data_IF_595897701489
#
_entry.id   IF_595897701489
#
_cell.length_a   1.000
_cell.length_b   1.000
_cell.length_c   1.000
_cell.angle_alpha   90.00
_cell.angle_beta   90.00
_cell.angle_gamma   90.00
#
_symmetry.space_group_name_H-M   'P 1'
#
loop_
_entity.id
_entity.type
_entity.pdbx_description
1 polymer ?
#
# COMPACT_ATOMS: atom_id res chain seq x y z
N UNK A 1 5.21 -3.80 -18.82
CA UNK A 1 4.99 -4.45 -17.70
C UNK A 1 4.70 -3.43 -16.70
N UNK A 2 3.44 -3.02 -16.06
CA UNK A 2 3.78 -1.84 -15.47
C UNK A 2 5.11 -2.69 -14.03
N UNK A 3 5.70 -1.81 -13.78
CA UNK A 3 6.95 -2.03 -12.80
C UNK A 3 5.74 -2.70 -11.42
N UNK A 4 6.61 -3.99 -11.08
CA UNK A 4 6.34 -4.60 -10.05
C UNK A 4 6.99 -3.78 -8.73
N UNK A 5 7.77 -3.34 -8.85
CA UNK A 5 8.89 -2.48 -7.89
C UNK A 5 8.26 -1.18 -6.90
N UNK A 6 7.13 -0.64 -7.49
CA UNK A 6 5.93 0.84 -6.63
C UNK A 6 4.76 0.35 -7.39
N UNK A 7 4.27 -0.43 -6.48
CA UNK A 7 2.19 -0.31 -6.58
C UNK A 7 1.90 0.93 -5.61
N UNK A 8 1.05 1.20 -6.23
CA UNK A 8 -0.30 2.54 -5.62
C UNK A 8 -1.36 2.33 -5.73
N UNK A 9 -2.13 1.91 -4.92
CA UNK A 9 -3.60 1.32 -4.62
C UNK A 9 -4.23 1.48 -3.66
N UNK A 10 -5.83 1.63 -4.02
CA UNK A 10 -6.49 1.63 -2.45
C UNK A 10 -6.67 0.24 -1.23
N UNK A 11 -7.06 0.80 -0.61
CA UNK A 11 -7.43 -0.29 0.20
C UNK A 11 -9.17 -0.81 -0.16
N UNK A 12 -8.56 -2.73 -0.15
CA UNK A 12 -9.43 -2.78 -0.48
C UNK A 12 -9.18 -4.87 -0.08
N UNK A 13 -10.06 -5.42 -0.21
CA UNK A 13 -10.05 -6.93 -0.03
C UNK A 13 -9.65 -7.62 -1.22
N UNK A 14 -8.47 -7.75 -1.70
CA UNK A 14 -7.86 -7.99 -3.30
C UNK A 14 -6.87 -8.72 -3.16
N UNK A 15 -5.99 -9.00 -3.92
CA UNK A 15 -5.34 -10.03 -3.81
C UNK A 15 -3.87 -9.75 -5.34
N UNK A 16 -2.97 -7.94 -4.74
CA UNK A 16 -2.57 -7.87 -5.61
C UNK A 16 -0.99 -8.83 -6.56
N UNK A 17 -0.58 -8.66 -7.27
CA UNK A 17 0.68 -9.71 -8.56
C UNK A 17 1.47 -8.96 -8.54
N UNK A 18 2.55 -9.29 -7.47
CA UNK A 18 3.74 -8.59 -8.21
C UNK A 18 4.99 -9.62 -8.80
N UNK A 19 5.20 -9.65 -10.20
CA UNK A 19 5.95 -10.26 -11.12
C UNK A 19 7.51 -10.20 -10.70
N UNK A 20 7.90 -11.31 -10.80
CA UNK A 20 9.29 -11.31 -10.82
C UNK A 20 10.32 -11.69 -11.82
N UNK A 21 11.72 -11.43 -12.58
CA UNK A 21 12.04 -12.05 -13.42
C UNK A 21 13.37 -12.23 -13.28
N UNK A 22 13.43 -13.78 -14.06
CA UNK A 22 15.03 -14.42 -13.71
C UNK A 22 15.54 -14.11 -15.26
N UNK A 23 16.59 -13.33 -15.20
CA UNK A 23 17.36 -12.77 -16.14
C UNK A 23 18.79 -13.50 -16.73
N UNK A 24 19.30 -13.45 -17.77
CA UNK A 24 20.39 -13.81 -18.26
C UNK A 24 20.78 -15.32 -17.95
N UNK A 25 19.39 -16.20 -18.09
CA UNK A 25 19.69 -17.81 -18.65
C UNK A 25 18.38 -18.09 -17.39
N UNK A 26 17.91 -19.22 -17.78
CA UNK A 26 16.67 -20.29 -17.42
C UNK A 26 16.90 -21.72 -16.89
N UNK A 27 18.28 -22.39 -16.90
CA UNK A 27 18.48 -23.41 -17.45
C UNK A 27 18.45 -23.68 -15.48
N UNK A 28 17.60 -24.94 -14.97
CA UNK A 28 17.08 -25.41 -13.99
C UNK A 28 16.51 -24.67 -13.44
N UNK A 29 15.60 -25.65 -12.31
CA UNK A 29 14.26 -24.75 -11.95
C UNK A 29 15.10 -24.30 -10.69
N UNK A 30 14.03 -22.61 -9.83
CA UNK A 30 15.20 -22.06 -8.80
C UNK A 30 13.91 -21.71 -8.03
N UNK A 31 14.41 -21.51 -6.40
CA UNK A 31 13.79 -21.33 -5.90
C UNK A 31 13.95 -20.25 -5.36
N UNK A 32 12.83 -19.19 -5.44
CA UNK A 32 13.01 -17.71 -4.63
C UNK A 32 12.19 -17.40 -3.51
N UNK A 33 13.05 -17.46 -2.43
CA UNK A 33 11.97 -16.53 -1.16
C UNK A 33 12.01 -15.48 -1.02
N UNK A 34 10.44 -14.75 -0.20
CA UNK A 34 10.31 -13.86 -0.27
C UNK A 34 9.41 -13.79 1.41
N UNK A 35 9.55 -12.22 1.62
CA UNK A 35 8.78 -11.62 3.07
C UNK A 35 8.28 -10.66 2.79
N UNK A 36 6.97 -10.35 3.62
CA UNK A 36 6.62 -8.83 4.10
C UNK A 36 6.94 -8.56 4.98
N UNK A 37 7.30 -6.85 5.20
CA UNK A 37 8.11 -6.61 6.33
C UNK A 37 7.23 -5.02 6.46
N UNK A 38 6.73 -4.61 7.67
CA UNK A 38 6.15 -3.22 7.89
C UNK A 38 7.28 -2.11 7.99
N UNK A 39 8.12 -1.95 6.93
CA UNK A 39 9.41 -0.89 6.86
C UNK A 39 10.87 -1.33 7.37
N UNK A 40 11.44 -1.35 6.76
CA UNK A 40 11.98 0.11 6.66
C UNK A 40 13.50 0.23 5.75
N UNK A 41 13.34 1.74 4.88
CA UNK A 41 14.43 1.95 4.18
C UNK A 41 15.64 2.57 5.22
N UNK A 42 17.03 2.28 5.11
CA UNK A 42 18.16 3.27 5.43
C UNK A 42 19.29 2.99 5.42
N UNK A 43 19.82 3.27 3.74
CA UNK A 43 21.00 4.48 4.27
C UNK A 43 20.23 5.62 2.71
N UNK A 44 20.13 6.51 2.93
CA UNK A 44 19.87 7.62 1.79
C UNK A 44 18.37 7.44 1.18
N UNK A 45 17.59 8.52 2.15
CA UNK A 45 16.08 9.04 1.38
C UNK A 45 14.73 7.83 2.18
N UNK A 46 15.27 8.08 3.75
CA UNK A 46 13.48 7.88 4.21
C UNK A 46 12.30 8.27 3.55
N UNK A 47 11.80 7.25 2.82
CA UNK A 47 10.72 7.68 2.29
C UNK A 47 9.20 8.13 3.95
N UNK A 48 9.37 9.23 4.16
CA UNK A 48 8.22 9.66 5.60
C UNK A 48 7.17 9.26 5.00
N UNK A 49 6.70 8.62 5.93
CA UNK A 49 4.97 8.31 5.65
C UNK A 49 5.08 6.64 6.91
N UNK A 50 3.09 7.11 7.08
CA UNK A 50 2.78 6.04 7.80
C UNK A 50 3.36 3.98 7.59
N UNK A 51 3.52 3.62 8.37
CA UNK A 51 3.63 1.83 8.12
C UNK A 51 2.40 1.45 8.01
N UNK A 52 2.05 0.42 7.01
CA UNK A 52 0.94 -0.13 6.97
C UNK A 52 1.52 -1.76 8.19
N UNK A 53 0.10 -1.90 9.56
CA UNK A 53 0.49 -2.96 10.06
C UNK A 53 0.17 -3.86 9.63
N UNK A 54 0.59 -5.36 9.74
CA UNK A 54 0.64 -6.23 9.18
C UNK A 54 -0.57 -7.17 10.00
N UNK A 55 -1.45 -7.81 9.34
CA UNK A 55 -2.68 -8.25 9.62
C UNK A 55 -3.91 -7.47 10.06
N UNK A 56 -3.72 -6.20 9.60
CA UNK A 56 -4.28 -5.07 10.01
C UNK A 56 -4.82 -4.83 8.16
N UNK A 57 -3.92 -4.08 7.66
CA UNK A 57 -3.77 -3.44 6.16
C UNK A 57 -3.27 -4.70 5.17
N UNK A 58 -2.67 -5.52 5.43
CA UNK A 58 -2.37 -6.57 4.55
C UNK A 58 -1.81 -7.53 5.16
N UNK A 59 -1.89 -9.04 4.48
CA UNK A 59 -1.58 -10.27 5.00
C UNK A 59 -0.29 -10.54 4.94
N UNK A 60 0.36 -10.71 6.48
CA UNK A 60 1.60 -10.95 6.68
C UNK A 60 2.31 -12.32 5.73
N UNK A 61 2.96 -12.46 5.00
CA UNK A 61 3.24 -13.37 4.14
C UNK A 61 5.48 -13.75 4.44
N UNK A 62 5.81 -14.76 4.86
CA UNK A 62 7.14 -15.53 4.56
C UNK A 62 6.91 -16.86 3.36
N UNK A 63 7.20 -16.39 2.48
CA UNK A 63 7.05 -17.77 1.45
C UNK A 63 8.06 -17.82 0.35
N UNK A 64 7.84 -18.78 -0.46
CA UNK A 64 8.61 -19.27 -1.44
C UNK A 64 8.05 -19.51 -2.97
N UNK A 65 8.50 -19.32 -3.92
CA UNK A 65 7.91 -19.78 -5.30
C UNK A 65 9.21 -20.71 -6.13
N UNK A 66 9.18 -21.26 -6.83
CA UNK A 66 9.43 -22.00 -7.78
C UNK A 66 9.34 -21.72 -9.38
N UNK A 67 10.06 -21.40 -10.01
CA UNK A 67 10.53 -21.26 -11.15
C UNK A 67 11.58 -22.15 -12.12
N UNK A 68 9.96 -23.36 -12.81
CA UNK A 68 10.83 -24.35 -13.51
C UNK A 68 11.30 -23.89 -14.64
N UNK A 69 12.48 -24.91 -15.11
CA UNK A 69 13.70 -24.71 -15.97
C UNK A 69 12.80 -24.04 -17.18
N UNK A 70 13.32 -23.00 -17.93
CA UNK A 70 13.05 -22.45 -18.99
C UNK A 70 11.54 -20.88 -18.63
N UNK A 71 11.24 -21.68 -17.33
CA UNK A 71 10.57 -20.07 -16.91
C UNK A 71 10.85 -18.97 -16.55
N UNK A 72 10.69 -18.00 -16.55
CA UNK A 72 12.10 -16.53 -17.01
C UNK A 72 10.86 -15.69 -15.51
N UNK A 73 9.80 -15.55 -15.74
CA UNK A 73 8.81 -14.58 -14.87
C UNK A 73 7.54 -15.84 -14.15
N UNK A 74 7.89 -15.44 -12.66
CA UNK A 74 6.79 -15.99 -11.66
C UNK A 74 5.96 -14.66 -11.02
N UNK A 75 4.81 -14.97 -10.40
CA UNK A 75 3.80 -14.08 -9.32
C UNK A 75 4.05 -14.23 -7.48
N UNK A 76 4.28 -13.30 -7.18
CA UNK A 76 4.27 -13.22 -5.70
C UNK A 76 2.54 -12.71 -5.34
N UNK A 77 2.03 -13.78 -4.47
CA UNK A 77 0.56 -13.15 -3.96
C UNK A 77 0.60 -12.25 -3.00
N UNK A 78 -0.07 -10.93 -2.88
CA UNK A 78 0.02 -10.28 -1.78
C UNK A 78 -1.62 -9.96 -1.62
N UNK A 79 -1.73 -9.64 -0.45
CA UNK A 79 -3.45 -9.45 -0.12
C UNK A 79 -3.36 -8.20 0.97
N UNK A 80 -4.32 -7.47 0.54
CA UNK A 80 -4.14 -5.99 0.68
C UNK A 80 -5.87 -6.66 1.63
N UNK A 81 -6.14 -6.05 3.05
CA UNK A 81 -7.33 -6.02 3.69
C UNK A 81 -7.88 -4.68 3.35
N UNK A 82 -8.99 -4.90 3.76
CA UNK A 82 -10.15 -3.39 3.78
C UNK A 82 -10.92 -3.39 5.36
N UNK A 83 -10.71 -1.89 6.00
CA UNK A 83 -11.21 -1.99 7.20
C UNK A 83 -12.10 -0.43 6.83
N UNK A 84 -12.71 0.29 8.35
CA UNK A 84 -13.74 1.46 8.34
C UNK A 84 -12.76 2.21 9.42
N UNK A 85 -11.78 2.31 9.37
CA UNK A 85 -10.62 2.98 10.16
C UNK A 85 -9.77 4.15 9.44
N UNK A 86 -10.29 5.10 9.88
CA UNK A 86 -9.24 6.45 9.08
C UNK A 86 -7.97 6.72 9.20
N UNK A 87 -7.65 5.97 7.93
CA UNK A 87 -5.93 6.24 8.19
C UNK A 87 -5.28 7.00 6.77
N UNK A 88 -4.24 7.37 7.15
CA UNK A 88 -3.35 8.06 6.21
C UNK A 88 -2.61 7.46 4.76
N UNK A 89 -2.18 8.11 4.06
CA UNK A 89 -1.38 7.23 3.31
C UNK A 89 -0.40 6.20 4.25
N UNK A 90 -0.13 4.97 3.83
CA UNK A 90 1.13 4.47 4.42
C UNK A 90 1.66 3.31 3.13
N UNK A 91 2.73 2.49 3.67
CA UNK A 91 3.31 1.89 2.77
C UNK A 91 3.62 0.30 3.56
N UNK A 92 4.11 -0.95 2.69
CA UNK A 92 4.99 -1.96 3.33
C UNK A 92 5.74 -2.25 2.39
N UNK A 93 6.96 -2.90 2.54
CA UNK A 93 7.73 -3.44 1.43
C UNK A 93 7.85 -5.36 1.69
N UNK A 94 7.74 -5.86 0.12
CA UNK A 94 8.09 -7.21 -0.17
C UNK A 94 9.36 -7.10 -1.05
N UNK A 95 10.31 -8.02 -0.02
CA UNK A 95 11.99 -8.31 -0.01
C UNK A 95 11.96 -9.91 -0.39
N UNK A 96 12.46 -10.08 -1.86
CA UNK A 96 13.10 -11.36 -2.02
C UNK A 96 14.39 -11.45 -0.68
N UNK A 97 14.74 -12.42 -0.57
CA UNK A 97 15.30 -12.93 0.37
C UNK A 97 16.40 -14.11 0.16
N UNK A 98 16.10 -15.20 -0.49
CA UNK A 98 17.44 -15.64 -1.13
C UNK A 98 16.48 -16.58 -2.02
N UNK A 99 17.42 -16.67 -2.96
CA UNK A 99 17.61 -17.58 -4.42
C UNK A 99 18.61 -19.10 -4.28
N UNK A 100 18.26 -20.36 -4.41
CA UNK A 100 18.74 -21.32 -5.06
C UNK A 100 18.42 -21.97 -6.45
N UNK A 101 19.59 -22.99 -6.95
CA UNK A 101 19.11 -23.53 -7.67
C UNK A 101 18.50 -25.02 -7.30
N UNK A 102 17.06 -25.75 -7.72
CA UNK A 102 16.95 -26.95 -7.13
C UNK A 102 17.73 -28.57 -7.93
N UNK A 103 18.34 -28.96 -6.60
CA UNK A 103 18.68 -30.44 -7.66
C UNK A 103 20.13 -30.40 -8.95
N UNK A 104 20.32 -28.91 -8.85
CA UNK A 104 21.56 -29.30 -9.89
C UNK A 104 23.05 -29.63 -9.38
N UNK A 105 23.94 -29.89 -10.12
CA UNK A 105 25.12 -30.28 -10.04
C UNK A 105 25.65 -29.06 -9.41
N UNK A 106 27.47 -28.66 -9.17
CA UNK A 106 27.64 -27.79 -8.82
C UNK A 106 27.75 -27.03 -9.58
N UNK A 107 27.34 -25.33 -10.15
CA UNK A 107 27.67 -24.49 -11.13
C UNK A 107 28.45 -23.46 -10.54
N UNK A 108 29.69 -23.33 -11.05
CA UNK A 108 30.65 -21.79 -10.97
C UNK A 108 29.84 -20.88 -10.90
N UNK A 109 28.73 -20.60 -11.95
CA UNK A 109 27.65 -19.51 -11.53
C UNK A 109 25.94 -20.01 -11.38
N UNK A 110 25.87 -19.82 -9.72
CA UNK A 110 24.69 -19.85 -9.48
C UNK A 110 23.84 -19.01 -9.54
N UNK A 111 22.64 -18.65 -9.36
CA UNK A 111 21.07 -17.82 -9.60
C UNK A 111 21.41 -16.91 -8.22
N UNK A 112 21.65 -15.71 -8.01
CA UNK A 112 21.63 -14.90 -7.43
C UNK A 112 20.57 -13.63 -7.65
N UNK A 113 20.50 -12.90 -6.39
CA UNK A 113 19.49 -11.81 -6.68
C UNK A 113 20.27 -10.80 -6.88
N UNK A 114 19.57 -9.67 -7.45
CA UNK A 114 19.42 -8.79 -8.41
C UNK A 114 20.25 -7.34 -7.05
N UNK A 115 21.41 -6.94 -6.78
CA UNK A 115 21.19 -6.01 -5.81
C UNK A 115 20.69 -4.89 -5.66
N UNK A 116 20.00 -4.08 -6.63
CA UNK A 116 18.81 -3.20 -6.81
C UNK A 116 17.66 -3.78 -7.04
N UNK A 117 17.45 -4.54 -7.56
CA UNK A 117 15.92 -5.29 -7.30
C UNK A 117 15.32 -5.75 -6.12
N UNK A 118 15.82 -5.80 -5.29
CA UNK A 118 15.10 -6.69 -4.19
C UNK A 118 13.85 -6.24 -3.40
N UNK A 119 13.83 -5.50 -3.52
CA UNK A 119 12.05 -4.83 -2.73
C UNK A 119 11.53 -4.90 -4.01
N UNK A 120 10.24 -4.43 -3.53
CA UNK A 120 9.00 -3.81 -3.92
C UNK A 120 8.10 -3.15 -3.32
N UNK A 121 7.65 -1.92 -3.40
CA UNK A 121 7.53 -1.19 -2.43
C UNK A 121 5.90 -0.75 -2.85
N UNK A 122 4.73 -1.22 -1.75
CA UNK A 122 3.53 -1.63 -1.29
C UNK A 122 2.82 -0.07 -0.94
N UNK A 123 2.51 0.90 -1.71
CA UNK A 123 1.37 2.01 -1.26
C UNK A 123 0.20 1.76 -0.85
N UNK A 124 -0.53 2.36 0.03
CA UNK A 124 -1.77 1.94 0.12
C UNK A 124 -2.23 3.78 0.64
N UNK A 125 -3.17 4.25 -0.10
CA UNK A 125 -3.79 5.28 -0.72
C UNK A 125 -4.73 5.56 0.83
N UNK A 126 -4.15 7.07 1.38
CA UNK A 126 -5.61 7.02 2.36
C UNK A 126 -6.97 6.65 2.16
N UNK A 127 -7.58 6.32 3.60
CA UNK A 127 -8.68 5.28 3.26
C UNK A 127 -9.68 6.36 4.40
N UNK A 128 -11.04 6.08 4.43
CA UNK A 128 -12.37 6.04 5.86
C UNK A 128 -11.89 7.22 5.91
N UNK A 129 -12.00 8.61 4.94
CA UNK A 129 -12.00 10.03 5.36
C UNK A 129 -11.07 10.51 6.46
N UNK A 130 -9.80 9.53 6.06
CA UNK A 130 -8.57 9.96 7.73
C UNK A 130 -8.49 11.75 7.79
N UNK A 131 -8.70 12.41 6.77
CA UNK A 131 -8.64 14.57 6.22
C UNK A 131 -10.23 14.30 7.11
N UNK A 132 -11.13 13.75 7.22
CA UNK A 132 -12.21 14.05 7.72
C UNK A 132 -13.41 14.51 6.77
N UNK A 133 -14.72 14.23 6.56
CA UNK A 133 -15.85 14.70 6.08
C UNK A 133 -16.16 16.22 6.52
N UNK A 134 -16.50 17.37 5.64
CA UNK A 134 -16.97 18.56 6.05
C UNK A 134 -17.81 18.40 5.80
N UNK A 135 -19.50 18.43 7.02
CA UNK A 135 -20.70 18.29 6.54
C UNK A 135 -21.68 18.93 7.56
N UNK A 136 -22.77 19.53 7.29
CA UNK A 136 -23.37 20.57 7.73
C UNK A 136 -24.00 19.94 9.13
N UNK A 137 -24.35 19.78 10.34
CA UNK A 137 -24.77 19.31 11.66
C UNK A 137 -26.61 19.47 11.39
N UNK A 138 -27.13 20.58 10.37
CA UNK A 138 -28.61 20.46 10.00
C UNK A 138 -28.49 21.24 8.76
N UNK A 139 -29.33 20.94 7.99
CA UNK A 139 -29.46 21.51 6.62
C UNK A 139 -30.87 22.07 6.31
N UNK A 140 -31.72 22.27 7.49
CA UNK A 140 -32.80 23.52 7.24
C UNK A 140 -33.04 23.87 8.74
N UNK A 141 -33.04 25.26 9.11
CA UNK A 141 -33.56 25.81 9.93
C UNK A 141 -34.73 26.85 9.98
N UNK A 142 -35.47 26.87 11.07
CA UNK A 142 -36.35 27.75 11.42
C UNK A 142 -36.34 28.77 12.17
N UNK A 143 -36.12 29.91 11.23
CA UNK A 143 -35.83 31.13 12.28
C UNK A 143 -37.14 31.88 12.57
N UNK A 144 -36.98 32.52 13.63
CA UNK A 144 -37.63 33.90 14.02
C UNK A 144 -36.83 35.03 13.72
N UNK A 145 -37.81 36.15 13.39
CA UNK A 145 -37.04 37.49 13.01
C UNK A 145 -36.40 38.07 13.70
N UNK A 146 -37.10 37.88 14.89
CA UNK A 146 -37.10 38.59 16.58
C UNK A 146 -35.53 37.78 16.90
N UNK A 147 -34.83 37.26 16.15
CA UNK A 147 -33.73 36.18 16.96
C UNK A 147 -32.66 37.20 16.46
N UNK A 148 -32.55 37.94 15.71
CA UNK A 148 -30.82 38.92 14.81
C UNK A 148 -29.78 37.91 14.30
N UNK A 149 -29.47 36.74 14.98
CA UNK A 149 -28.31 36.42 14.20
C UNK A 149 -29.05 34.65 14.39
N UNK A 150 -28.44 33.54 13.46
CA UNK A 150 -28.23 32.32 13.40
C UNK A 150 -26.66 32.16 13.34
N UNK A 151 -26.43 30.60 14.42
CA UNK A 151 -25.50 30.14 14.01
C UNK A 151 -25.48 28.84 13.04
N UNK A 152 -24.41 28.69 12.39
CA UNK A 152 -24.80 27.31 11.29
C UNK A 152 -23.35 26.83 12.12
N UNK A 153 -23.75 25.35 11.81
CA UNK A 153 -22.89 24.57 12.75
C UNK A 153 -22.20 23.79 11.29
N UNK A 154 -21.12 24.15 10.91
CA UNK A 154 -20.31 22.48 10.37
C UNK A 154 -19.45 21.51 10.96
N UNK A 155 -19.97 20.28 10.80
CA UNK A 155 -19.10 19.88 11.54
C UNK A 155 -18.14 18.41 10.82
N UNK A 156 -16.69 18.20 11.34
CA UNK A 156 -16.13 17.32 10.56
C UNK A 156 -16.12 15.70 11.15
N UNK A 157 -16.81 14.86 10.09
CA UNK A 157 -16.64 13.47 10.57
C UNK A 157 -16.01 12.72 10.29
N UNK A 158 -16.00 11.25 10.73
CA UNK A 158 -14.39 10.75 10.15
C UNK A 158 -13.38 10.58 10.68
N UNK A 159 -12.51 11.22 10.77
CA UNK A 159 -10.61 11.14 10.76
C UNK A 159 -11.00 12.68 11.01
N UNK A 160 -10.09 13.11 11.68
CA UNK A 160 -9.63 14.42 12.38
C UNK A 160 -7.97 14.63 11.83
N UNK A 161 -7.56 14.06 11.25
CA UNK A 161 -6.16 13.98 10.77
C UNK A 161 -5.47 15.14 9.98
N UNK A 162 -4.91 16.40 9.98
CA UNK A 162 -4.33 17.40 9.13
C UNK A 162 -5.12 17.94 9.14
N UNK A 163 -4.66 19.20 8.51
CA UNK A 163 -5.91 21.07 8.29
C UNK A 163 -6.98 20.70 7.13
N UNK A 164 -7.44 21.01 7.80
CA UNK A 164 -8.59 21.29 6.34
C UNK A 164 -9.51 22.94 6.53
N UNK A 165 -9.16 23.77 5.36
CA UNK A 165 -10.08 24.83 5.40
C UNK A 165 -11.15 24.70 4.61
N UNK A 166 -12.00 25.64 4.91
CA UNK A 166 -13.85 25.69 4.55
C UNK A 166 -13.77 27.21 3.79
N UNK A 167 -14.42 27.28 2.46
CA UNK A 167 -14.81 28.92 2.13
C UNK A 167 -16.52 29.03 2.11
N UNK A 168 -17.10 29.69 2.97
CA UNK A 168 -18.45 29.33 3.03
C UNK A 168 -18.36 31.07 2.86
N UNK A 169 -19.59 30.91 1.77
CA UNK A 169 -20.43 32.00 1.18
C UNK A 169 -22.06 32.17 1.83
N UNK A 170 -22.55 33.08 1.33
CA UNK A 170 -24.17 33.04 1.32
C UNK A 170 -24.49 33.33 -0.48
N UNK A 171 -25.41 32.43 -0.34
CA UNK A 171 -26.02 32.80 -2.00
C UNK A 171 -27.34 32.69 -1.99
N UNK A 172 -28.05 33.64 -2.77
CA UNK A 172 -29.54 33.17 -3.01
C UNK A 172 -29.26 32.55 -4.12
N UNK A 173 -30.63 32.15 -4.14
CA UNK A 173 -31.44 30.87 -5.51
C UNK A 173 -31.72 31.76 -6.20
#
# INVERSE_FOLDING_TARGET
ALSSRFVLLQEANITIRLFINREFGSLGAINVTYSTVPGMLSLKNQTEGNLAEPDVDFVSVVGFLILEEGETTAAINITILEDDIPELEEYFLVNLTYVDLIMAPLTSFPPRLDSEGLTAQIIIDANDGARGIIEWQHTRFEVHETKGSLTLVAQRSKGTLGHVSLFVYAQNL
#
